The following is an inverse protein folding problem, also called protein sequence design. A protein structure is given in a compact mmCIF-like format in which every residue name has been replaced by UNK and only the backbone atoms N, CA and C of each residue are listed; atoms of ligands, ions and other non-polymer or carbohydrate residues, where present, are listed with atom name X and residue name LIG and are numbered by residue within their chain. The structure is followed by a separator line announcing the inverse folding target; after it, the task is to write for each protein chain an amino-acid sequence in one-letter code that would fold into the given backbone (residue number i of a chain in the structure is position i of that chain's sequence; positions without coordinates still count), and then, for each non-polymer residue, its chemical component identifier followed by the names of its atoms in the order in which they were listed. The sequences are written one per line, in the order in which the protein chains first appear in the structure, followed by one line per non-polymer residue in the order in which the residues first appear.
data_IF_242017244538
#
_entry.id   IF_242017244538
#
_cell.length_a   1.000
_cell.length_b   1.000
_cell.length_c   1.000
_cell.angle_alpha   90.00
_cell.angle_beta   90.00
_cell.angle_gamma   90.00
#
_symmetry.space_group_name_H-M   'P 1'
#
loop_
_entity.id
_entity.type
_entity.pdbx_description
1 polymer ?
#
# COMPACT_ATOMS: atom_id res chain seq x y z
N UNK A 1 -9.67 -2.56 -10.43
CA UNK A 1 -10.65 -2.60 -9.35
C UNK A 1 -10.49 -3.98 -8.99
N UNK A 2 -10.79 -4.52 -7.74
CA UNK A 2 -10.48 -6.21 -6.99
C UNK A 2 -9.33 -6.94 -7.07
N UNK A 3 -8.38 -5.83 -7.37
CA UNK A 3 -7.02 -6.85 -7.50
C UNK A 3 -6.72 -7.50 -6.04
N UNK A 4 -7.50 -6.76 -4.74
CA UNK A 4 -6.72 -7.14 -3.46
C UNK A 4 -6.05 -5.86 -2.61
N UNK A 5 -6.00 -4.81 -3.38
CA UNK A 5 -5.38 -3.50 -2.41
C UNK A 5 -5.40 -3.56 -1.23
N UNK A 6 -7.24 -3.71 -1.10
CA UNK A 6 -7.12 -3.90 0.33
C UNK A 6 -7.42 -4.79 1.30
N UNK A 7 -7.42 -5.82 0.94
CA UNK A 7 -7.04 -7.15 1.29
C UNK A 7 -5.45 -6.88 1.85
N UNK A 8 -4.66 -6.74 0.68
CA UNK A 8 -2.87 -5.82 1.00
C UNK A 8 -3.32 -4.79 2.50
N UNK A 9 -3.68 -4.01 2.24
CA UNK A 9 -3.76 -2.81 3.40
C UNK A 9 -4.44 -3.30 4.62
N UNK A 10 -5.04 -4.40 4.78
CA UNK A 10 -6.01 -4.84 6.13
C UNK A 10 -4.33 -5.93 6.74
N UNK A 11 -3.90 -6.64 6.23
CA UNK A 11 -3.14 -7.36 6.59
C UNK A 11 -1.76 -6.67 6.93
N UNK A 12 -1.30 -5.60 6.04
CA UNK A 12 -0.05 -4.43 6.16
C UNK A 12 -0.29 -3.85 7.75
N UNK A 13 -1.97 -3.28 7.46
CA UNK A 13 -2.12 -3.09 9.06
C UNK A 13 -2.22 -3.99 10.42
N UNK A 14 -2.73 -5.33 10.30
CA UNK A 14 -2.18 -6.01 11.20
C UNK A 14 -0.96 -6.20 11.69
N UNK A 15 0.35 -6.30 10.45
CA UNK A 15 1.69 -6.29 10.41
C UNK A 15 2.24 -4.96 11.42
N UNK A 16 1.64 -3.58 11.51
CA UNK A 16 1.58 -2.73 11.92
C UNK A 16 1.21 -2.58 13.33
N UNK A 17 0.62 -3.44 14.04
CA UNK A 17 0.04 -3.62 15.33
C UNK A 17 -0.93 -1.80 15.60
N UNK A 18 -1.69 -2.13 14.55
CA UNK A 18 -2.78 -0.60 14.69
C UNK A 18 -3.64 -0.77 15.67
N UNK A 19 -4.23 0.16 16.16
CA UNK A 19 -5.06 0.20 17.51
C UNK A 19 -6.38 -0.61 16.89
N UNK A 20 -6.95 -0.16 15.66
CA UNK A 20 -8.16 -0.43 14.13
C UNK A 20 -7.65 -1.06 13.54
N UNK A 21 -8.50 -2.13 13.09
CA UNK A 21 -8.20 -2.46 11.89
C UNK A 21 -8.49 -1.63 10.67
N UNK A 22 -8.02 -1.58 9.70
CA UNK A 22 -7.65 -0.92 8.46
C UNK A 22 -9.21 -1.11 7.35
N UNK A 23 -9.95 -0.47 6.82
CA UNK A 23 -10.97 -0.25 6.25
C UNK A 23 -10.93 0.11 5.05
N UNK A 24 -11.47 -0.05 4.03
CA UNK A 24 -11.33 0.83 2.84
C UNK A 24 -11.72 2.07 3.10
N UNK A 25 -11.17 3.39 3.28
CA UNK A 25 -11.34 4.59 3.15
C UNK A 25 -12.46 4.97 1.46
N UNK A 26 -13.45 4.20 1.29
CA UNK A 26 -14.51 3.89 0.47
C UNK A 26 -14.98 5.83 0.42
N UNK A 27 -14.93 6.72 1.42
CA UNK A 27 -15.90 7.69 1.49
C UNK A 27 -14.71 8.75 2.13
N UNK A 28 -13.67 8.57 2.43
CA UNK A 28 -12.88 9.98 2.90
C UNK A 28 -11.67 9.42 2.31
N UNK A 29 -10.71 10.86 1.88
CA UNK A 29 -9.16 10.43 1.06
C UNK A 29 -8.28 9.95 1.69
N UNK A 30 -8.04 10.17 2.63
CA UNK A 30 -7.17 9.75 3.98
C UNK A 30 -7.67 9.89 5.13
N UNK A 31 -7.20 8.30 6.03
CA UNK A 31 -7.37 7.90 7.56
C UNK A 31 -5.88 7.66 7.95
N UNK A 32 -6.37 8.35 8.75
CA UNK A 32 -4.47 8.39 10.02
C UNK A 32 -5.13 6.66 10.91
N UNK A 33 -4.26 5.86 11.11
CA UNK A 33 -4.51 4.80 12.08
C UNK A 33 -3.16 4.67 12.67
N UNK A 34 -3.52 4.85 14.34
CA UNK A 34 -2.87 5.09 15.50
C UNK A 34 -1.76 3.77 15.57
N UNK A 35 -0.68 3.32 16.01
CA UNK A 35 -0.34 2.66 16.63
C UNK A 35 -0.61 1.56 17.76
N UNK A 36 -0.58 0.42 18.53
CA UNK A 36 -0.72 0.31 20.01
C UNK A 36 0.09 0.79 20.86
N UNK A 37 1.91 0.50 20.35
CA UNK A 37 2.76 1.45 20.77
C UNK A 37 3.26 3.50 19.96
N UNK A 38 2.98 3.76 21.08
CA UNK A 38 2.65 5.51 21.16
C UNK A 38 4.20 5.85 20.47
N UNK A 39 4.97 5.35 21.04
CA UNK A 39 6.48 5.71 20.08
C UNK A 39 6.90 5.38 18.91
N UNK A 40 6.45 4.73 18.12
CA UNK A 40 5.75 3.77 16.36
C UNK A 40 4.79 5.63 15.49
N UNK A 41 5.58 5.32 14.54
CA UNK A 41 4.68 6.34 13.52
C UNK A 41 3.26 5.20 12.92
N UNK A 42 2.47 6.50 13.45
CA UNK A 42 1.01 6.02 12.56
C UNK A 42 1.27 5.37 11.31
N UNK A 43 -0.01 4.82 10.59
CA UNK A 43 -0.18 4.70 9.94
C UNK A 43 -0.91 5.48 8.78
N UNK A 44 -0.31 6.37 7.44
CA UNK A 44 -1.75 7.10 6.77
C UNK A 44 -2.29 6.09 5.80
N UNK A 45 -3.11 5.91 5.51
CA UNK A 45 -4.26 4.90 4.34
C UNK A 45 -4.87 5.91 3.69
N UNK A 46 -4.09 6.49 2.07
CA UNK A 46 -4.72 7.04 1.57
C UNK A 46 -5.40 6.78 0.14
N UNK A 47 -6.40 6.93 -0.19
CA UNK A 47 -6.97 6.56 -1.71
C UNK A 47 -7.28 7.68 -2.39
N UNK A 48 -5.97 7.96 -3.26
CA UNK A 48 -5.94 8.66 -4.19
C UNK A 48 -6.65 8.65 -5.60
N UNK A 49 -7.59 7.48 -5.66
CA UNK A 49 -8.52 7.32 -6.72
C UNK A 49 -9.24 8.68 -6.94
N UNK A 50 -9.90 9.15 -5.80
CA UNK A 50 -10.94 10.24 -5.52
C UNK A 50 -10.11 11.77 -5.79
N UNK A 51 -8.90 11.37 -5.61
CA UNK A 51 -8.17 13.05 -6.13
C UNK A 51 -8.13 13.37 -7.50
N UNK A 52 -8.42 14.71 -7.63
CA UNK A 52 -8.49 15.21 -9.20
C UNK A 52 -7.66 16.08 -9.05
N UNK A 53 -6.71 16.27 -8.20
CA UNK A 53 -5.14 16.95 -8.81
C UNK A 53 -4.23 16.97 -7.23
N UNK A 54 -3.08 17.00 -7.76
CA UNK A 54 -2.09 17.07 -6.44
C UNK A 54 -2.12 18.66 -5.56
N UNK A 55 -2.74 19.34 -6.25
CA UNK A 55 -3.26 20.52 -4.89
C UNK A 55 -4.39 19.92 -4.20
N UNK A 56 -4.99 18.93 -4.35
CA UNK A 56 -6.00 18.15 -2.93
C UNK A 56 -5.65 17.72 -2.89
N UNK A 57 -4.01 17.15 -2.88
CA UNK A 57 -3.63 16.39 -2.12
C UNK A 57 -2.70 16.69 -0.85
N UNK A 58 -2.35 18.36 -1.26
CA UNK A 58 -1.34 19.13 -0.67
C UNK A 58 -2.38 19.49 0.62
N UNK A 59 -3.93 20.07 0.13
CA UNK A 59 -5.04 20.41 1.18
C UNK A 59 -5.10 19.61 2.29
N UNK A 60 -4.97 18.01 2.20
CA UNK A 60 -5.06 16.86 2.88
C UNK A 60 -4.42 17.07 4.33
N UNK A 61 -2.81 18.09 4.29
CA UNK A 61 -2.01 18.31 5.59
C UNK A 61 -1.64 16.73 6.02
N UNK A 62 -1.14 15.58 4.97
CA UNK A 62 -0.56 14.66 5.45
C UNK A 62 0.19 15.29 6.02
N UNK A 63 1.06 14.93 6.96
CA UNK A 63 2.63 15.03 7.37
C UNK A 63 3.31 13.45 7.66
N UNK A 64 4.00 13.44 6.10
CA UNK A 64 4.34 12.28 5.75
C UNK A 64 5.65 11.77 6.35
N UNK A 65 6.26 13.03 7.04
CA UNK A 65 7.83 12.70 7.14
C UNK A 65 7.88 12.08 8.83
N UNK A 66 6.37 12.15 9.64
CA UNK A 66 6.29 11.31 10.65
C UNK A 66 5.21 10.35 10.71
N UNK A 67 5.12 9.64 9.40
CA UNK A 67 4.13 8.64 9.53
C UNK A 67 4.18 7.62 8.34
N UNK A 68 3.78 6.21 8.26
CA UNK A 68 4.32 5.13 7.75
C UNK A 68 2.77 5.60 6.25
N UNK A 69 3.22 6.00 5.11
CA UNK A 69 1.99 5.83 4.22
C UNK A 69 2.20 5.05 3.27
N UNK A 70 0.91 4.40 3.23
CA UNK A 70 0.24 3.39 2.54
C UNK A 70 -1.08 4.16 1.54
N UNK A 71 -0.71 4.56 0.17
CA UNK A 71 -1.20 5.23 -0.38
C UNK A 71 -1.61 3.85 -2.02
N UNK A 72 -3.15 4.14 -2.04
CA UNK A 72 -3.96 3.38 -3.44
C UNK A 72 -3.56 4.50 -4.51
N UNK A 73 -3.77 3.95 -5.85
CA UNK A 73 -3.93 4.36 -6.87
C UNK A 73 -2.65 5.75 -7.20
N UNK A 74 -1.65 5.80 -6.06
CA UNK A 74 -0.75 7.19 -6.08
C UNK A 74 0.12 7.41 -7.00
N UNK A 75 0.26 6.66 -7.62
CA UNK A 75 1.11 7.04 -9.04
C UNK A 75 1.41 7.95 -9.62
N UNK A 76 0.30 8.90 -9.78
CA UNK A 76 0.44 10.35 -10.37
C UNK A 76 0.90 11.37 -9.04
N UNK A 77 0.63 11.09 -8.11
CA UNK A 77 1.25 12.21 -7.06
C UNK A 77 2.11 11.43 -6.03
N UNK A 78 2.77 10.66 -6.69
CA UNK A 78 4.17 9.86 -5.45
C UNK A 78 5.22 10.72 -5.17
N UNK A 79 5.37 11.61 -6.33
CA UNK A 79 6.36 12.45 -5.83
C UNK A 79 5.97 13.25 -5.38
N UNK A 80 4.95 13.62 -5.20
CA UNK A 80 4.36 14.94 -4.00
C UNK A 80 3.99 14.46 -2.56
N UNK A 81 4.50 13.40 -2.39
CA UNK A 81 4.54 12.46 -1.15
C UNK A 81 5.81 11.93 -0.82
N UNK A 82 6.54 11.96 -1.74
CA UNK A 82 8.16 11.50 -0.98
C UNK A 82 8.87 11.03 -2.92
N UNK A 83 10.35 11.40 -2.21
CA UNK A 83 11.13 11.30 -3.34
C UNK A 83 11.39 10.00 -3.50
N UNK A 84 11.67 8.71 -2.46
CA UNK A 84 11.88 7.67 -2.04
C UNK A 84 10.40 6.73 -1.81
N UNK A 85 10.45 5.62 -2.84
CA UNK A 85 9.30 4.58 -1.93
C UNK A 85 9.39 3.71 -2.83
N UNK A 86 8.33 2.65 -2.69
CA UNK A 86 7.91 0.98 -2.94
C UNK A 86 6.99 0.83 -3.62
N UNK A 87 6.36 0.85 -4.52
CA UNK A 87 5.49 0.38 -5.77
C UNK A 87 5.50 -0.68 -5.50
N UNK A 88 3.87 -1.02 -5.53
CA UNK A 88 3.20 -2.15 -5.53
C UNK A 88 2.38 -2.58 -6.36
N UNK A 89 2.54 -3.46 -7.62
CA UNK A 89 1.36 -3.79 -8.71
C UNK A 89 0.98 -4.91 -8.55
N UNK A 90 -0.38 -5.07 -8.46
CA UNK A 90 -1.44 -6.38 -7.98
C UNK A 90 -2.09 -6.84 -9.21
N UNK A 91 -1.98 -7.57 -9.92
CA UNK A 91 -2.07 -7.78 -10.98
C UNK A 91 -3.04 -8.97 -10.49
N UNK A 92 -4.90 -9.38 -11.02
CA UNK A 92 -5.55 -10.92 -10.89
C UNK A 92 -4.92 -11.17 -11.85
N UNK A 93 -5.91 -13.01 -12.25
CA UNK A 93 -5.48 -13.36 -13.28
C UNK A 93 -6.61 -12.70 -14.08
N UNK A 94 -6.18 -13.22 -15.39
CA UNK A 94 -7.32 -12.39 -16.52
C UNK A 94 -7.70 -13.66 -17.56
N UNK A 95 -8.73 -13.92 -17.34
CA UNK A 95 -9.52 -15.45 -17.90
C UNK A 95 -10.45 -16.00 -17.24
N UNK A 96 -11.57 -16.07 -17.96
CA UNK A 96 -12.59 -17.42 -16.94
C UNK A 96 -11.84 -18.87 -17.22
N UNK A 97 -11.68 -19.44 -16.57
CA UNK A 97 -11.72 -20.97 -16.09
C UNK A 97 -13.09 -21.30 -15.47
N UNK A 98 -14.03 -22.11 -16.08
CA UNK A 98 -15.59 -22.27 -15.76
C UNK A 98 -15.64 -23.38 -14.53
N UNK A 99 -14.09 -23.43 -13.89
CA UNK A 99 -13.62 -24.37 -12.86
C UNK A 99 -14.13 -23.47 -11.68
N UNK A 100 -15.10 -23.58 -10.98
CA UNK A 100 -15.39 -23.06 -9.94
C UNK A 100 -14.35 -23.07 -9.09
N UNK A 101 -13.52 -23.76 -8.48
CA UNK A 101 -12.51 -24.38 -7.74
C UNK A 101 -11.11 -23.95 -7.96
N UNK A 102 -10.63 -23.20 -8.52
CA UNK A 102 -9.05 -22.81 -8.83
C UNK A 102 -8.83 -21.45 -8.60
N UNK A 103 -7.55 -22.09 -7.55
CA UNK A 103 -6.93 -20.57 -6.81
C UNK A 103 -6.83 -19.36 -7.97
N UNK A 104 -7.14 -18.20 -7.60
CA UNK A 104 -6.87 -17.16 -8.47
C UNK A 104 -5.64 -16.18 -8.11
N UNK A 105 -4.53 -16.98 -8.23
CA UNK A 105 -3.64 -16.13 -7.79
C UNK A 105 -3.36 -14.57 -8.28
N UNK A 106 -2.69 -13.92 -6.93
CA UNK A 106 -2.73 -12.61 -7.36
C UNK A 106 -0.96 -12.20 -8.21
N UNK A 107 -0.61 -11.53 -8.96
CA UNK A 107 0.83 -11.44 -9.47
C UNK A 107 1.09 -10.10 -8.83
N UNK A 108 2.33 -9.86 -7.81
CA UNK A 108 2.47 -8.80 -6.85
C UNK A 108 3.92 -8.64 -7.79
N UNK A 109 3.94 -7.56 -8.37
CA UNK A 109 5.24 -6.80 -8.85
C UNK A 109 5.69 -5.87 -7.59
N UNK A 110 6.86 -5.62 -7.33
CA UNK A 110 7.56 -5.00 -6.20
C UNK A 110 8.97 -4.09 -6.93
N UNK A 111 8.63 -2.46 -6.99
CA UNK A 111 9.43 -1.47 -7.71
C UNK A 111 9.32 -0.53 -6.80
N UNK A 112 10.84 -0.52 -7.00
CA UNK A 112 11.79 0.97 -5.66
C UNK A 112 11.48 1.88 -6.52
N UNK A 113 11.97 3.29 -5.95
CA UNK A 113 12.26 4.27 -6.41
C UNK A 113 12.53 4.96 -5.52
N UNK A 114 13.69 6.35 -6.10
CA UNK A 114 14.27 7.08 -5.33
C UNK A 114 15.43 6.55 -4.85
N UNK A 115 16.07 6.81 -3.56
CA UNK A 115 16.89 5.77 -2.92
C UNK A 115 16.25 5.16 -1.86
N UNK A 116 15.07 3.91 -2.59
CA UNK A 116 14.35 3.10 -1.79
C UNK A 116 15.72 2.10 -1.12
N UNK A 117 16.39 1.90 -1.70
CA UNK A 117 17.55 0.34 -1.58
C UNK A 117 17.50 -0.18 -0.30
N UNK A 118 17.82 0.48 0.90
CA UNK A 118 17.51 0.39 2.10
C UNK A 118 16.33 -0.52 2.35
N UNK A 119 15.32 -0.30 2.30
CA UNK A 119 13.88 -0.29 2.14
C UNK A 119 13.35 -1.18 1.57
N UNK A 120 13.72 -1.54 0.03
CA UNK A 120 14.21 -2.79 -0.67
C UNK A 120 14.39 -3.73 -0.33
N UNK A 121 16.00 -3.77 0.47
CA UNK A 121 16.63 -4.95 0.88
C UNK A 121 15.56 -5.89 1.70
N UNK A 122 15.46 -4.56 2.94
CA UNK A 122 14.56 -5.24 3.97
C UNK A 122 13.09 -6.14 3.39
N UNK A 123 13.03 -5.38 2.34
CA UNK A 123 11.47 -5.73 2.08
C UNK A 123 11.87 -7.03 1.55
N UNK A 124 12.65 -7.21 0.75
CA UNK A 124 13.12 -8.74 -0.38
C UNK A 124 13.84 -10.06 1.44
N UNK A 125 14.60 -8.94 2.08
CA UNK A 125 14.82 -10.29 3.10
C UNK A 125 13.53 -10.77 4.08
N UNK A 126 12.56 -9.97 4.28
CA UNK A 126 11.48 -10.60 4.73
C UNK A 126 10.74 -11.30 4.05
N UNK A 127 10.98 -11.31 2.59
CA UNK A 127 10.05 -11.86 1.51
C UNK A 127 10.79 -13.67 1.51
N UNK A 128 11.97 -13.83 1.67
CA UNK A 128 12.34 -14.85 1.95
C UNK A 128 11.61 -16.19 2.20
N UNK A 129 11.05 -15.84 3.60
CA UNK A 129 9.73 -16.74 4.06
C UNK A 129 8.46 -16.98 3.32
N UNK A 130 8.18 -16.27 2.34
CA UNK A 130 7.30 -16.14 1.29
C UNK A 130 7.84 -16.78 -0.10
N UNK A 131 6.99 -17.92 -0.86
CA UNK A 131 7.76 -18.57 -2.43
C UNK A 131 7.64 -17.27 -3.04
N UNK A 132 8.71 -16.39 -2.83
CA UNK A 132 8.92 -15.04 -3.68
C UNK A 132 9.44 -15.77 -5.71
N UNK A 133 8.44 -16.10 -6.22
CA UNK A 133 9.33 -16.15 -7.96
C UNK A 133 9.68 -14.96 -8.28
N UNK A 134 11.06 -15.12 -8.67
CA UNK A 134 12.03 -14.14 -9.07
C UNK A 134 12.13 -14.60 -10.67
N UNK A 135 11.77 -13.12 -11.45
CA UNK A 135 11.45 -13.01 -12.73
C UNK A 135 13.05 -12.02 -13.05
#
# INVERSE_FOLDING_TARGET
LGAGKTTFARGFGDALDLETPVSSPTFIVARTHPRRAEDLPSLVHLDAYRLGSAAELDELDIDVSSSVVLAEWARPYAHALSDSWVELSIARPVGHTDLVDEDEPRKVTVTAHGDAADLWERLMNAGEEFHVSRD
#
